data_IF_019915491376
#
_entry.id   IF_019915491376
#
_cell.length_a   1.000
_cell.length_b   1.000
_cell.length_c   1.000
_cell.angle_alpha   90.00
_cell.angle_beta   90.00
_cell.angle_gamma   90.00
#
_symmetry.space_group_name_H-M   'P 1'
#
loop_
_entity.id
_entity.type
_entity.pdbx_description
1 polymer ?
#
# COMPACT_ATOMS: atom_id res chain seq x y z
N UNK A 1 -70.34 12.07 -17.52
CA UNK A 1 -70.55 12.36 -19.08
C UNK A 1 -69.11 12.77 -19.88
N UNK A 2 -68.67 11.94 -20.66
CA UNK A 2 -68.62 11.48 -22.23
C UNK A 2 -68.76 12.88 -22.91
N UNK A 3 -68.06 13.53 -24.31
CA UNK A 3 -67.18 13.07 -24.78
C UNK A 3 -66.33 13.74 -25.93
N UNK A 4 -65.00 13.71 -26.21
CA UNK A 4 -65.14 14.22 -27.78
C UNK A 4 -64.42 15.36 -28.06
N UNK A 5 -63.20 15.21 -28.94
CA UNK A 5 -62.43 16.18 -30.23
C UNK A 5 -61.71 17.42 -29.77
N UNK A 6 -60.93 17.29 -30.86
CA UNK A 6 -59.80 16.43 -31.37
C UNK A 6 -58.93 17.92 -32.00
N UNK A 7 -57.65 17.29 -32.56
CA UNK A 7 -56.41 17.97 -33.48
C UNK A 7 -56.35 19.11 -33.32
N UNK A 8 -54.52 19.45 -33.69
CA UNK A 8 -54.18 20.11 -33.85
C UNK A 8 -52.71 20.62 -32.90
N UNK A 9 -51.31 19.74 -33.19
CA UNK A 9 -49.85 20.28 -33.68
C UNK A 9 -49.30 19.24 -33.59
N UNK A 10 -49.17 18.49 -35.64
CA UNK A 10 -47.47 18.00 -35.47
C UNK A 10 -47.03 19.05 -35.38
N UNK A 11 -45.93 19.15 -34.14
CA UNK A 11 -44.84 19.86 -34.18
C UNK A 11 -43.46 18.90 -34.14
N UNK A 12 -43.22 19.18 -35.25
CA UNK A 12 -41.86 18.82 -35.91
C UNK A 12 -40.48 18.76 -34.42
N UNK A 13 -40.24 17.07 -33.91
CA UNK A 13 -39.11 16.95 -33.23
C UNK A 13 -38.39 16.34 -33.84
N UNK A 14 -37.49 16.80 -34.66
CA UNK A 14 -36.66 16.24 -35.11
C UNK A 14 -35.26 16.16 -33.92
N UNK A 15 -35.34 15.47 -33.06
CA UNK A 15 -33.92 15.05 -32.64
C UNK A 15 -32.86 14.80 -33.43
N UNK A 16 -32.08 15.69 -33.63
CA UNK A 16 -30.63 15.84 -33.60
C UNK A 16 -30.25 14.20 -32.70
N UNK A 17 -29.79 13.59 -33.11
CA UNK A 17 -29.10 12.24 -32.29
C UNK A 17 -27.38 12.22 -32.26
N UNK A 18 -27.33 13.49 -31.57
CA UNK A 18 -25.82 13.39 -31.17
C UNK A 18 -25.46 12.49 -30.67
N UNK A 19 -24.45 12.10 -31.69
CA UNK A 19 -23.26 10.76 -31.20
C UNK A 19 -22.71 11.50 -29.81
N UNK A 20 -23.46 10.63 -28.57
CA UNK A 20 -22.82 10.81 -27.68
C UNK A 20 -22.17 9.29 -28.04
N UNK A 21 -20.72 9.05 -28.48
CA UNK A 21 -20.05 8.04 -27.98
C UNK A 21 -19.72 8.59 -26.55
N UNK A 22 -20.45 7.61 -25.69
CA UNK A 22 -20.21 7.11 -24.10
C UNK A 22 -19.15 5.96 -24.53
N UNK A 23 -17.71 6.76 -24.33
CA UNK A 23 -16.69 5.85 -24.01
C UNK A 23 -16.58 4.82 -23.36
N UNK A 24 -17.38 3.79 -23.33
CA UNK A 24 -16.71 2.67 -22.40
C UNK A 24 -15.30 3.30 -21.85
N UNK A 25 -15.60 3.62 -20.97
CA UNK A 25 -13.89 3.64 -19.94
C UNK A 25 -14.38 2.11 -18.87
N UNK A 26 -14.57 1.46 -19.52
CA UNK A 26 -14.10 0.26 -18.67
C UNK A 26 -12.46 -0.23 -19.03
N UNK A 27 -12.01 -0.84 -18.39
CA UNK A 27 -10.86 -1.51 -17.75
C UNK A 27 -9.72 -1.80 -18.91
N UNK A 28 -9.02 -0.66 -18.22
CA UNK A 28 -7.63 -0.80 -18.54
C UNK A 28 -6.15 -0.50 -17.33
N UNK A 29 -5.73 -1.87 -17.16
CA UNK A 29 -4.83 -2.09 -16.17
C UNK A 29 -3.42 -1.67 -16.85
N UNK A 30 -3.75 -1.36 -18.53
CA UNK A 30 -2.63 -0.40 -19.28
C UNK A 30 -2.78 0.82 -19.23
N UNK A 31 -1.62 1.77 -19.21
CA UNK A 31 -1.29 3.41 -19.32
C UNK A 31 -1.08 3.58 -20.82
N UNK A 32 -1.60 4.74 -21.15
CA UNK A 32 -1.61 5.80 -22.81
C UNK A 32 0.07 6.32 -22.45
N UNK A 33 0.55 6.37 -23.85
CA UNK A 33 1.98 6.58 -23.69
C UNK A 33 2.56 8.22 -22.98
N UNK A 34 1.14 8.91 -23.21
CA UNK A 34 1.29 10.70 -22.47
C UNK A 34 1.42 10.24 -20.92
N UNK A 35 0.34 9.16 -20.13
CA UNK A 35 0.56 9.10 -19.00
C UNK A 35 1.66 8.36 -18.15
N UNK A 36 2.27 7.54 -19.31
CA UNK A 36 3.68 6.71 -19.00
C UNK A 36 4.64 7.65 -18.96
N UNK A 37 4.55 8.38 -19.72
CA UNK A 37 6.04 9.95 -20.02
C UNK A 37 5.52 10.63 -19.06
N UNK A 38 4.32 11.18 -18.44
CA UNK A 38 3.92 11.90 -17.04
C UNK A 38 4.30 11.08 -16.08
N UNK A 39 3.76 10.01 -15.66
CA UNK A 39 4.45 8.82 -14.40
C UNK A 39 6.05 8.94 -14.34
N UNK A 40 6.55 8.43 -15.42
CA UNK A 40 8.19 8.46 -15.29
C UNK A 40 8.79 10.29 -15.35
N UNK A 41 8.38 11.38 -15.75
CA UNK A 41 8.77 12.33 -15.14
C UNK A 41 8.34 12.93 -13.72
N UNK A 42 7.38 12.65 -13.22
CA UNK A 42 6.53 12.63 -11.91
C UNK A 42 8.06 11.77 -10.95
N UNK A 43 8.23 10.35 -11.44
CA UNK A 43 9.20 9.91 -10.78
C UNK A 43 10.69 10.18 -10.64
N UNK A 44 10.75 10.57 -11.66
CA UNK A 44 12.29 11.34 -11.65
C UNK A 44 12.31 12.28 -10.66
N UNK A 45 11.53 13.55 -10.85
CA UNK A 45 11.22 14.04 -10.15
C UNK A 45 11.54 13.80 -8.63
N UNK A 46 10.53 12.82 -7.92
CA UNK A 46 10.50 12.13 -6.56
C UNK A 46 12.28 11.71 -6.09
N UNK A 47 13.03 11.42 -7.02
CA UNK A 47 14.38 10.71 -6.97
C UNK A 47 15.41 11.83 -6.75
N UNK A 48 14.97 13.22 -7.13
CA UNK A 48 15.91 14.28 -7.55
C UNK A 48 14.87 14.88 -5.71
N UNK A 49 14.05 14.43 -5.47
CA UNK A 49 13.77 15.69 -4.26
C UNK A 49 14.14 14.68 -3.10
N UNK A 50 14.79 13.05 -3.32
CA UNK A 50 15.01 12.33 -2.03
C UNK A 50 16.35 12.55 -2.21
N UNK A 51 17.27 12.25 -3.40
CA UNK A 51 18.56 13.12 -2.97
C UNK A 51 18.75 14.48 -2.70
N UNK A 52 17.91 14.88 -2.58
CA UNK A 52 18.25 16.14 -1.91
C UNK A 52 17.75 16.34 -0.58
N UNK A 53 16.67 15.76 0.06
CA UNK A 53 16.57 15.06 1.24
C UNK A 53 17.71 14.71 1.69
N UNK A 54 18.29 13.35 1.33
CA UNK A 54 19.83 13.03 1.78
C UNK A 54 20.95 13.79 1.87
N UNK A 55 21.30 14.61 1.37
CA UNK A 55 22.05 15.68 1.24
C UNK A 55 21.60 16.50 2.75
N UNK A 56 21.25 16.89 2.89
CA UNK A 56 20.24 17.94 3.86
C UNK A 56 20.63 16.97 5.06
N UNK A 57 20.49 15.34 5.16
CA UNK A 57 20.64 14.48 6.42
C UNK A 57 22.62 14.45 6.48
N UNK A 58 22.68 14.27 5.52
CA UNK A 58 24.71 14.22 5.54
C UNK A 58 24.66 15.47 6.16
N UNK A 59 24.60 16.85 5.94
CA UNK A 59 24.82 18.10 6.63
C UNK A 59 24.39 18.39 7.96
N UNK A 60 23.41 17.64 8.03
CA UNK A 60 22.47 17.71 9.82
C UNK A 60 23.00 16.47 10.38
N UNK A 61 23.41 15.61 10.16
CA UNK A 61 23.68 14.40 10.78
C UNK A 61 24.29 13.79 12.07
N UNK A 62 25.29 15.11 11.79
CA UNK A 62 25.99 15.19 13.58
C UNK A 62 24.99 15.24 14.52
N UNK A 63 24.12 16.01 14.14
CA UNK A 63 22.66 16.25 15.03
C UNK A 63 21.61 15.38 16.08
N UNK A 64 21.85 14.78 15.21
CA UNK A 64 20.82 13.52 14.75
C UNK A 64 21.09 12.22 15.93
N UNK A 65 20.16 11.90 16.50
CA UNK A 65 20.72 10.48 17.23
C UNK A 65 21.12 9.33 16.43
N UNK A 66 22.06 8.51 16.83
CA UNK A 66 22.36 7.52 16.51
C UNK A 66 21.45 6.46 15.82
N UNK A 67 20.22 6.29 16.52
CA UNK A 67 19.17 5.33 16.15
C UNK A 67 18.55 5.66 14.46
N UNK A 68 18.76 7.26 14.54
CA UNK A 68 18.35 7.51 12.99
C UNK A 68 19.49 6.89 12.16
N UNK A 69 20.38 6.41 12.27
CA UNK A 69 21.32 6.13 10.89
C UNK A 69 20.87 4.74 10.46
N UNK A 70 20.12 4.24 11.21
CA UNK A 70 19.50 2.76 10.91
C UNK A 70 18.49 3.06 10.29
N UNK A 71 17.64 4.01 10.88
CA UNK A 71 16.25 4.92 9.66
C UNK A 71 16.54 4.61 8.18
N UNK A 72 17.63 5.77 8.40
CA UNK A 72 17.98 6.18 6.94
C UNK A 72 18.52 5.32 5.86
N UNK A 73 19.73 4.52 6.73
CA UNK A 73 20.12 2.97 5.65
C UNK A 73 18.87 2.22 5.52
N UNK A 74 17.90 1.77 6.22
CA UNK A 74 16.81 1.26 5.74
C UNK A 74 15.56 2.03 4.41
N UNK A 75 15.80 3.16 4.78
CA UNK A 75 14.85 4.12 3.69
C UNK A 75 15.41 4.02 2.42
N UNK A 76 16.78 4.23 2.78
CA UNK A 76 17.83 3.98 1.26
C UNK A 76 17.53 2.99 0.69
N UNK A 77 17.75 2.05 1.07
CA UNK A 77 17.43 0.32 1.13
C UNK A 77 15.90 0.28 0.09
N UNK A 78 14.91 0.82 0.57
CA UNK A 78 13.45 0.61 0.51
C UNK A 78 13.54 2.05 -1.05
N UNK A 79 14.03 2.83 -0.90
CA UNK A 79 14.28 3.73 -2.26
C UNK A 79 14.54 3.03 -3.46
N UNK A 80 15.61 2.23 -3.47
CA UNK A 80 16.25 1.13 -4.28
C UNK A 80 15.92 -0.06 -4.90
N UNK A 81 14.73 -0.10 -4.08
CA UNK A 81 13.82 -1.31 -4.27
C UNK A 81 12.19 -0.54 -4.78
N UNK A 82 12.40 0.29 -4.82
CA UNK A 82 11.44 1.23 -5.17
C UNK A 82 11.71 1.03 -6.73
N UNK A 83 12.81 1.73 -6.74
CA UNK A 83 13.51 1.88 -8.67
C UNK A 83 13.49 1.02 -9.16
N UNK A 84 13.52 -0.35 -8.55
CA UNK A 84 13.77 -1.47 -8.96
C UNK A 84 11.50 -1.58 -9.55
N UNK A 85 10.86 -1.87 -8.54
CA UNK A 85 9.63 -2.17 -8.56
C UNK A 85 9.22 -1.22 -9.51
N UNK A 86 9.29 0.41 -9.98
CA UNK A 86 8.75 1.16 -11.03
C UNK A 86 9.42 0.88 -11.82
N UNK A 87 11.00 0.56 -12.52
CA UNK A 87 11.13 0.28 -13.63
C UNK A 87 10.78 -1.12 -14.45
N UNK A 88 9.95 -1.78 -13.47
CA UNK A 88 9.48 -3.23 -13.63
C UNK A 88 7.95 -2.79 -14.31
N UNK A 89 7.37 -2.15 -13.47
CA UNK A 89 5.91 -1.79 -14.30
C UNK A 89 6.21 -1.32 -15.28
N UNK A 90 7.03 0.25 -15.63
CA UNK A 90 7.02 0.38 -16.85
C UNK A 90 7.56 -0.44 -17.92
N UNK A 91 8.12 -1.24 -17.67
CA UNK A 91 8.73 -2.22 -18.68
C UNK A 91 7.72 -2.95 -18.95
N UNK A 92 6.90 -3.67 -18.35
CA UNK A 92 5.31 -4.48 -18.44
C UNK A 92 4.31 -3.25 -18.83
N UNK A 93 4.44 -2.42 -18.35
CA UNK A 93 3.27 -1.41 -19.09
C UNK A 93 3.60 -1.49 -21.00
N UNK A 94 5.34 -1.72 -21.15
CA UNK A 94 5.28 -0.97 -22.30
C UNK A 94 5.92 -1.66 -23.22
N UNK A 95 5.92 -3.58 -22.58
CA UNK A 95 5.81 -4.91 -23.37
C UNK A 95 4.05 -4.87 -23.68
N UNK A 96 2.93 -4.65 -23.09
CA UNK A 96 2.08 -5.11 -23.50
C UNK A 96 1.46 -4.11 -24.60
N UNK A 97 2.08 -3.21 -24.95
CA UNK A 97 1.94 -2.16 -26.40
C UNK A 97 2.25 -2.72 -27.28
N UNK A 98 2.97 -4.18 -27.42
CA UNK A 98 4.19 -4.92 -28.36
C UNK A 98 2.80 -6.16 -29.11
N UNK A 99 2.14 -7.21 -28.10
CA UNK A 99 1.57 -8.15 -28.00
C UNK A 99 0.24 -8.12 -28.22
N UNK A 100 -0.47 -7.30 -29.40
CA UNK A 100 -1.96 -7.08 -29.25
C UNK A 100 -2.90 -8.46 -29.84
N UNK A 101 -2.33 -9.03 -30.60
CA UNK A 101 -2.87 -10.07 -31.43
C UNK A 101 -2.59 -11.27 -30.95
N UNK A 102 -3.11 -11.71 -29.67
CA UNK A 102 -3.25 -13.21 -29.21
C UNK A 102 -4.09 -12.86 -28.04
N UNK A 103 -5.67 -13.52 -27.93
CA UNK A 103 -6.55 -13.46 -26.67
C UNK A 103 -6.44 -14.38 -25.37
N UNK A 104 -5.38 -15.53 -26.12
CA UNK A 104 -4.95 -16.52 -24.65
C UNK A 104 -3.66 -15.84 -24.47
N UNK A 105 -3.09 -15.18 -24.50
CA UNK A 105 -2.14 -14.47 -23.93
C UNK A 105 -2.25 -13.34 -23.48
N UNK A 106 -3.67 -12.41 -23.92
CA UNK A 106 -4.00 -11.57 -22.87
C UNK A 106 -4.32 -11.08 -21.77
N UNK A 107 -5.46 -12.56 -21.67
CA UNK A 107 -5.66 -12.87 -19.92
C UNK A 107 -4.84 -12.87 -19.06
N UNK A 108 -3.74 -13.80 -19.54
CA UNK A 108 -2.68 -13.90 -18.23
C UNK A 108 -1.83 -12.62 -18.53
N UNK A 109 -1.30 -11.72 -19.46
CA UNK A 109 -0.37 -10.50 -19.47
C UNK A 109 -1.29 -9.57 -18.47
N UNK A 110 -2.94 -9.62 -18.76
CA UNK A 110 -3.89 -8.38 -18.18
C UNK A 110 -3.67 -8.63 -16.57
N UNK A 111 -3.78 -10.14 -16.38
CA UNK A 111 -3.81 -10.53 -14.85
C UNK A 111 -2.36 -9.75 -13.86
N UNK A 112 -1.46 -10.48 -14.80
CA UNK A 112 -0.29 -10.24 -14.27
C UNK A 112 -0.18 -8.69 -14.20
N UNK A 113 -0.19 -7.79 -15.10
CA UNK A 113 -0.34 -6.25 -15.16
C UNK A 113 -1.50 -5.54 -14.07
N UNK A 114 -2.05 -5.95 -13.87
CA UNK A 114 -3.20 -5.70 -12.55
C UNK A 114 -2.47 -6.15 -11.09
N UNK A 115 -1.89 -7.44 -10.75
CA UNK A 115 -0.92 -7.65 -9.95
C UNK A 115 0.15 -6.67 -9.79
N UNK A 116 0.79 -6.67 -10.83
CA UNK A 116 1.70 -5.44 -10.78
C UNK A 116 1.77 -4.00 -10.61
N UNK A 117 0.37 -3.26 -10.68
CA UNK A 117 -0.08 -2.14 -10.51
C UNK A 117 -0.50 -2.46 -9.16
N UNK A 118 -1.32 -3.61 -8.33
CA UNK A 118 -1.76 -3.30 -7.26
C UNK A 118 -0.23 -3.41 -6.23
N UNK A 119 0.50 -4.04 -6.48
CA UNK A 119 1.99 -3.99 -5.56
C UNK A 119 2.91 -2.71 -5.73
N UNK A 120 2.88 -2.11 -6.93
CA UNK A 120 3.38 -0.84 -7.08
C UNK A 120 2.66 0.31 -6.64
N UNK A 121 1.63 0.24 -6.61
CA UNK A 121 0.31 1.19 -5.61
C UNK A 121 0.65 1.16 -4.12
N UNK A 122 0.17 -0.18 -3.95
CA UNK A 122 0.87 -0.53 -2.21
C UNK A 122 2.25 0.18 -1.76
N UNK A 123 3.12 -0.41 -2.79
CA UNK A 123 4.73 0.35 -2.40
C UNK A 123 4.76 1.14 -2.35
N UNK A 124 4.38 2.58 -3.11
CA UNK A 124 4.07 4.06 -3.56
C UNK A 124 3.03 4.32 -1.78
N UNK A 125 2.11 3.91 -1.52
CA UNK A 125 1.81 4.02 -0.06
C UNK A 125 2.28 4.16 0.94
N UNK A 126 3.26 2.62 1.01
CA UNK A 126 4.27 2.25 2.06
C UNK A 126 5.20 3.12 2.17
N UNK A 127 5.68 4.05 1.06
CA UNK A 127 6.85 4.87 1.02
C UNK A 127 6.04 5.93 1.64
N UNK A 128 4.97 6.59 0.78
CA UNK A 128 4.49 7.99 0.98
C UNK A 128 4.48 7.95 3.01
N UNK A 129 3.27 6.99 3.21
CA UNK A 129 3.32 6.44 4.80
C UNK A 129 4.87 6.91 5.70
N UNK A 130 5.76 6.16 5.52
CA UNK A 130 7.09 6.26 5.95
C UNK A 130 7.14 8.12 5.68
N UNK A 131 7.44 8.31 4.82
CA UNK A 131 7.56 9.64 4.78
C UNK A 131 6.80 10.89 5.74
N UNK A 132 6.12 10.62 5.60
CA UNK A 132 4.77 11.24 6.35
C UNK A 132 5.42 10.96 8.14
N UNK A 133 5.68 9.64 8.93
CA UNK A 133 5.95 9.85 10.00
C UNK A 133 7.43 10.19 10.04
N UNK A 134 8.11 9.78 9.41
CA UNK A 134 10.03 10.48 9.60
C UNK A 134 9.65 11.90 9.45
N UNK A 135 8.92 12.58 8.89
CA UNK A 135 8.12 14.42 8.58
C UNK A 135 7.88 14.55 9.64
N UNK A 136 6.48 13.90 10.43
CA UNK A 136 6.38 13.97 11.75
C UNK A 136 8.01 14.05 13.11
N UNK A 137 8.55 12.52 12.85
CA UNK A 137 9.54 12.69 13.74
C UNK A 137 10.51 13.98 13.96
N UNK A 138 10.69 14.28 12.84
CA UNK A 138 12.04 15.37 12.70
C UNK A 138 11.13 16.43 13.10
N UNK A 139 9.68 16.87 12.99
CA UNK A 139 8.91 17.96 13.30
C UNK A 139 9.09 18.19 14.91
N UNK A 140 9.15 17.05 15.31
CA UNK A 140 9.22 16.50 17.41
C UNK A 140 10.65 17.10 17.55
N UNK A 141 11.56 16.67 16.95
CA UNK A 141 13.45 17.26 16.97
C UNK A 141 13.08 18.12 17.13
N UNK A 142 12.35 19.17 16.30
CA UNK A 142 12.66 20.51 15.96
C UNK A 142 13.85 20.39 14.59
N UNK A 143 13.77 19.80 13.80
CA UNK A 143 14.60 19.46 12.41
C UNK A 143 13.44 20.24 11.78
N UNK A 144 13.13 21.27 11.58
CA UNK A 144 11.93 21.98 10.48
C UNK A 144 12.01 21.51 8.97
N UNK A 145 13.22 21.45 8.38
CA UNK A 145 13.78 21.49 6.97
C UNK A 145 13.83 20.13 6.50
N UNK A 146 14.16 19.16 7.62
CA UNK A 146 14.12 17.61 7.09
C UNK A 146 12.59 16.94 7.51
N UNK A 147 11.80 17.86 8.14
CA UNK A 147 10.51 17.63 7.97
C UNK A 147 9.72 17.75 6.96
N UNK A 148 10.21 19.02 6.27
CA UNK A 148 9.60 19.68 5.33
C UNK A 148 9.83 18.85 4.04
N UNK A 149 10.99 18.18 3.77
CA UNK A 149 11.41 17.88 2.72
C UNK A 149 10.76 16.31 2.92
N UNK A 150 10.49 15.69 4.05
CA UNK A 150 10.17 14.30 4.02
C UNK A 150 8.51 14.23 3.99
N UNK A 151 8.19 15.95 4.09
CA UNK A 151 6.20 16.30 3.86
C UNK A 151 6.64 16.10 2.35
N UNK A 152 7.53 17.02 1.56
CA UNK A 152 7.57 17.24 0.28
C UNK A 152 7.39 15.66 -0.48
N UNK A 153 8.78 14.66 -0.48
CA UNK A 153 8.53 13.42 -0.84
C UNK A 153 6.97 12.68 -0.52
N UNK A 154 6.29 12.79 0.77
CA UNK A 154 5.00 12.17 0.97
C UNK A 154 4.17 12.64 0.00
N UNK A 155 4.29 13.71 -0.41
CA UNK A 155 3.31 14.60 -1.11
C UNK A 155 3.66 13.99 -2.86
N UNK A 156 4.56 13.56 -2.97
CA UNK A 156 4.77 13.28 -4.15
C UNK A 156 4.84 11.67 -4.77
N UNK A 157 4.58 10.70 -3.45
CA UNK A 157 4.73 9.55 -3.45
C UNK A 157 2.79 9.54 -3.61
N UNK A 158 2.40 10.70 -2.96
CA UNK A 158 0.65 10.29 -3.21
C UNK A 158 0.54 10.57 -4.50
N UNK A 159 1.14 11.92 -5.58
CA UNK A 159 0.47 12.02 -6.70
C UNK A 159 1.00 10.80 -7.80
N UNK A 160 2.43 9.94 -7.52
CA UNK A 160 2.58 8.73 -8.40
C UNK A 160 1.69 7.85 -8.06
N UNK A 161 1.08 7.65 -7.01
CA UNK A 161 0.41 6.51 -6.78
C UNK A 161 -0.89 6.40 -7.34
N UNK A 162 -1.46 7.88 -7.48
CA UNK A 162 -2.43 7.99 -7.91
C UNK A 162 -2.66 8.14 -9.35
N UNK A 163 -1.55 7.90 -10.12
CA UNK A 163 -1.17 7.76 -11.29
C UNK A 163 -1.07 5.98 -11.64
N UNK A 164 -0.89 5.34 -10.83
CA UNK A 164 -1.31 4.14 -11.26
C UNK A 164 -2.61 3.16 -11.22
N UNK A 165 -2.67 2.99 -12.20
CA UNK A 165 -4.10 2.26 -12.99
C UNK A 165 -4.56 1.70 -11.50
N UNK A 166 -5.95 1.71 -11.53
CA UNK A 166 -6.65 1.24 -10.36
C UNK A 166 -7.21 -0.39 -10.93
N UNK A 167 -6.89 -1.59 -10.23
CA UNK A 167 -7.11 -2.80 -10.86
C UNK A 167 -9.07 -2.54 -10.41
N UNK A 168 -9.52 -3.18 -11.42
CA UNK A 168 -10.94 -3.57 -10.92
C UNK A 168 -11.05 -4.39 -9.52
N UNK A 169 -11.58 -4.41 -8.92
CA UNK A 169 -11.92 -5.05 -7.28
C UNK A 169 -12.10 -6.11 -7.13
N UNK A 170 -11.53 -6.75 -7.83
CA UNK A 170 -11.36 -8.79 -7.69
C UNK A 170 -9.99 -8.73 -6.79
N UNK A 171 -10.61 -9.25 -5.31
CA UNK A 171 -9.65 -9.58 -4.81
C UNK A 171 -7.92 -10.46 -5.25
N UNK A 172 -7.54 -10.02 -5.61
CA UNK A 172 -6.13 -10.54 -6.24
C UNK A 172 -5.23 -10.48 -5.14
N UNK A 173 -5.43 -10.87 -3.88
CA UNK A 173 -4.56 -11.37 -3.01
C UNK A 173 -3.93 -12.77 -3.39
N UNK A 174 -2.41 -13.21 -3.59
CA UNK A 174 -2.15 -14.03 -4.03
C UNK A 174 -2.56 -15.34 -3.56
N UNK A 175 -3.32 -15.85 -3.53
CA UNK A 175 -3.89 -17.20 -3.71
C UNK A 175 -2.76 -18.22 -3.24
N UNK A 176 -1.47 -18.19 -2.66
CA UNK A 176 -1.08 -19.55 -2.26
C UNK A 176 -1.59 -20.59 -1.23
N UNK A 177 -3.03 -20.85 -1.60
CA UNK A 177 -3.95 -21.56 -0.74
C UNK A 177 -2.91 -23.02 -0.50
N UNK A 178 -1.62 -23.15 -1.22
CA UNK A 178 -0.62 -24.21 -1.13
C UNK A 178 0.75 -24.08 -0.24
N UNK A 179 0.84 -22.92 0.77
CA UNK A 179 1.66 -23.18 1.87
C UNK A 179 1.63 -23.12 2.42
N UNK A 180 2.08 -24.37 3.64
CA UNK A 180 1.63 -24.40 5.00
C UNK A 180 2.87 -23.25 5.47
N UNK A 181 1.98 -22.04 6.61
CA UNK A 181 2.71 -21.25 6.74
C UNK A 181 3.89 -21.42 7.86
N UNK A 182 3.72 -22.96 8.51
CA UNK A 182 5.03 -23.51 9.65
C UNK A 182 6.24 -23.89 8.53
N UNK A 183 5.82 -24.02 7.39
CA UNK A 183 7.33 -24.50 6.38
C UNK A 183 7.84 -23.22 5.87
N UNK A 184 7.19 -22.12 6.27
CA UNK A 184 7.95 -20.57 5.81
C UNK A 184 8.67 -19.82 6.57
N UNK A 185 9.70 -19.37 6.55
CA UNK A 185 11.02 -18.55 7.10
C UNK A 185 10.24 -17.00 7.68
N UNK A 186 9.07 -16.79 8.57
CA UNK A 186 8.05 -15.97 9.42
C UNK A 186 9.52 -14.99 9.52
N UNK A 187 10.46 -15.69 10.19
CA UNK A 187 11.62 -14.30 10.51
C UNK A 187 12.47 -13.64 9.42
N UNK A 188 12.81 -14.20 8.05
CA UNK A 188 13.16 -13.57 6.70
C UNK A 188 11.85 -12.97 6.27
N UNK A 189 10.34 -13.25 6.45
CA UNK A 189 9.38 -12.54 6.15
C UNK A 189 9.30 -10.87 6.92
N UNK A 190 9.44 -10.84 7.78
CA UNK A 190 9.50 -10.22 9.12
C UNK A 190 11.09 -8.97 8.70
N UNK A 191 11.77 -9.49 8.42
CA UNK A 191 13.01 -8.63 7.96
C UNK A 191 12.98 -8.53 6.69
N UNK A 192 12.55 -8.59 5.81
CA UNK A 192 12.19 -8.18 4.71
C UNK A 192 11.15 -7.02 4.64
N UNK A 193 9.60 -7.47 4.88
CA UNK A 193 8.66 -6.81 5.28
C UNK A 193 8.71 -5.59 6.13
N UNK A 194 9.08 -5.52 7.46
CA UNK A 194 8.26 -5.24 8.42
C UNK A 194 9.45 -4.66 9.40
N UNK A 195 10.87 -4.87 9.39
CA UNK A 195 11.26 -4.42 9.78
C UNK A 195 12.05 -3.03 9.86
N UNK A 196 12.22 -2.43 8.88
CA UNK A 196 12.51 -1.07 8.12
C UNK A 196 11.96 0.01 8.80
N UNK A 197 10.28 -0.81 9.27
CA UNK A 197 9.58 0.38 10.27
C UNK A 197 9.65 -0.04 11.18
N UNK A 198 9.52 -1.13 11.95
CA UNK A 198 9.43 -1.53 13.45
C UNK A 198 10.42 -2.15 14.30
N UNK A 199 11.85 -1.70 13.37
CA UNK A 199 13.40 -2.44 13.61
C UNK A 199 13.13 -3.58 13.29
N UNK A 200 14.30 -4.21 13.73
CA UNK A 200 14.93 -5.54 13.48
C UNK A 200 14.33 -6.68 14.29
N UNK A 201 14.31 -6.21 15.80
CA UNK A 201 14.12 -7.12 17.14
C UNK A 201 12.05 -6.64 17.10
N UNK A 202 11.57 -6.19 16.44
CA UNK A 202 10.10 -5.34 16.17
C UNK A 202 9.83 -4.84 17.45
N UNK A 203 10.88 -4.06 18.08
CA UNK A 203 10.75 -3.00 19.46
C UNK A 203 10.57 -1.61 18.94
N UNK A 204 10.47 -1.69 17.65
CA UNK A 204 9.68 -0.13 16.87
C UNK A 204 11.09 0.83 17.19
N UNK A 205 10.90 1.93 17.07
CA UNK A 205 11.59 2.90 16.59
C UNK A 205 11.48 4.07 17.21
N UNK A 206 11.91 4.64 18.51
CA UNK A 206 11.97 5.96 19.46
C UNK A 206 9.90 5.85 19.73
N UNK A 207 9.44 6.98 19.24
CA UNK A 207 8.22 7.29 19.50
C UNK A 207 7.39 7.39 18.20
N UNK A 208 7.95 6.86 17.18
CA UNK A 208 7.72 7.17 15.81
C UNK A 208 7.31 5.72 15.38
N UNK A 209 7.72 4.72 15.06
CA UNK A 209 7.39 3.06 14.65
C UNK A 209 7.16 2.45 15.92
N UNK A 210 5.89 1.88 16.36
CA UNK A 210 5.48 1.48 17.23
C UNK A 210 6.36 -0.08 17.87
N UNK A 211 6.52 -0.66 19.25
CA UNK A 211 6.99 -1.88 19.29
C UNK A 211 6.14 -2.90 18.91
N UNK A 212 6.67 -4.05 18.33
CA UNK A 212 5.00 -5.39 17.78
C UNK A 212 5.19 -6.63 18.95
N UNK A 213 6.12 -6.92 19.49
CA UNK A 213 6.47 -7.89 20.78
C UNK A 213 6.02 -7.65 21.69
N UNK A 214 5.33 -8.43 22.40
CA UNK A 214 4.30 -8.20 23.57
C UNK A 214 2.93 -6.67 23.82
N UNK A 215 2.70 -6.99 22.48
CA UNK A 215 1.73 -6.17 22.46
C UNK A 215 0.47 -6.83 22.09
N UNK A 216 -0.49 -5.87 22.90
CA UNK A 216 -1.93 -6.72 22.51
C UNK A 216 -2.29 -6.67 20.81
N UNK A 217 -1.82 -6.01 20.65
CA UNK A 217 -1.88 -5.81 18.60
C UNK A 217 -1.90 -6.73 18.26
N UNK A 218 -0.48 -7.66 18.77
CA UNK A 218 -0.25 -8.82 18.21
C UNK A 218 -0.52 -10.17 18.88
N UNK A 219 -0.62 -10.33 20.75
CA UNK A 219 -0.94 -11.18 20.84
C UNK A 219 -2.39 -11.34 21.16
N UNK A 220 -3.40 -10.13 20.87
CA UNK A 220 -4.56 -10.14 21.10
C UNK A 220 -5.39 -11.13 20.66
N UNK A 221 -6.54 -11.29 19.99
CA UNK A 221 -7.50 -11.73 19.13
C UNK A 221 -6.97 -12.16 17.94
N UNK A 222 -6.70 -13.02 17.31
CA UNK A 222 -6.21 -13.27 16.00
C UNK A 222 -6.34 -12.25 14.61
N UNK A 223 -7.60 -12.17 14.71
CA UNK A 223 -7.99 -11.38 13.75
C UNK A 223 -7.14 -9.58 13.25
N UNK A 224 -7.11 -9.21 14.83
CA UNK A 224 -6.74 -7.81 14.85
C UNK A 224 -4.92 -7.91 13.86
N UNK A 225 -4.38 -8.55 14.28
CA UNK A 225 -2.64 -8.33 13.21
C UNK A 225 -2.86 -8.65 11.93
N UNK A 226 -3.72 -9.97 11.50
CA UNK A 226 -3.86 -9.94 10.39
C UNK A 226 -4.35 -8.76 9.44
N UNK A 227 -5.95 -8.34 9.92
CA UNK A 227 -6.70 -7.07 9.47
C UNK A 227 -5.68 -6.20 9.26
N UNK A 228 -4.84 -5.56 9.90
CA UNK A 228 -3.84 -4.84 10.25
C UNK A 228 -2.15 -5.06 9.15
N UNK A 229 -2.20 -6.42 8.80
CA UNK A 229 -0.99 -6.67 7.98
C UNK A 229 -1.89 -6.43 6.26
N UNK A 230 -2.82 -7.08 6.05
CA UNK A 230 -3.73 -7.09 5.09
C UNK A 230 -4.12 -5.64 4.67
N UNK A 231 -4.76 -5.37 5.49
CA UNK A 231 -5.77 -3.74 4.83
C UNK A 231 -5.07 -2.42 5.63
N UNK A 232 -4.16 -2.21 6.06
CA UNK A 232 -3.46 -1.14 6.71
C UNK A 232 -4.21 -0.99 8.10
N UNK A 233 -3.42 -0.02 9.28
CA UNK A 233 -3.99 0.83 9.98
C UNK A 233 -3.67 2.23 9.97
N UNK A 234 -4.33 3.27 9.86
CA UNK A 234 -4.54 4.53 9.97
C UNK A 234 -4.86 5.78 11.47
N UNK A 235 -4.16 6.12 11.87
CA UNK A 235 -4.61 7.05 13.03
C UNK A 235 -4.01 6.56 14.50
N UNK A 236 -4.53 7.60 15.74
CA UNK A 236 -3.80 7.38 16.85
C UNK A 236 -3.80 5.75 17.39
N UNK A 237 -3.00 5.10 18.00
CA UNK A 237 -2.83 3.72 18.65
C UNK A 237 -2.03 4.58 19.86
N UNK A 238 -2.42 3.70 21.10
CA UNK A 238 -1.65 3.30 22.38
C UNK A 238 -0.98 1.93 21.99
N UNK A 239 0.56 2.02 22.33
CA UNK A 239 0.82 0.94 22.50
C UNK A 239 2.35 1.14 24.01
N UNK A 240 1.90 0.25 24.90
CA UNK A 240 2.44 0.29 26.24
C UNK A 240 2.42 1.17 26.65
N UNK A 241 1.15 2.30 26.84
CA UNK A 241 1.07 3.75 27.51
C UNK A 241 1.81 4.64 26.69
N UNK A 242 2.25 4.18 25.17
CA UNK A 242 3.05 5.17 24.75
C UNK A 242 1.89 5.88 23.31
N UNK A 243 1.92 6.85 23.01
CA UNK A 243 0.72 7.55 21.95
C UNK A 243 1.59 7.28 20.64
N UNK A 244 1.31 6.52 19.71
CA UNK A 244 1.61 6.38 18.34
C UNK A 244 0.70 7.33 17.32
N UNK A 245 0.95 8.25 15.86
CA UNK A 245 0.16 8.43 15.20
C UNK A 245 0.63 8.50 14.10
N UNK A 246 -0.34 7.58 13.17
CA UNK A 246 0.58 7.16 11.93
C UNK A 246 -0.33 6.32 10.67
N UNK A 247 0.03 5.85 9.62
CA UNK A 247 -0.20 5.67 8.61
C UNK A 247 0.59 3.98 8.52
N UNK A 248 -0.04 3.05 8.69
CA UNK A 248 0.69 1.38 8.13
C UNK A 248 -0.05 1.22 6.90
N UNK A 249 0.68 1.22 5.67
CA UNK A 249 0.32 0.73 4.67
C UNK A 249 -0.40 -0.86 4.84
N UNK A 250 -1.29 -1.74 3.77
CA UNK A 250 -1.85 -2.69 3.55
C UNK A 250 -0.51 -3.69 2.73
N UNK A 251 -0.43 -4.53 2.85
CA UNK A 251 0.29 -5.67 2.29
C UNK A 251 -0.22 -6.85 1.07
N UNK A 252 -1.41 -6.56 1.01
CA UNK A 252 -2.04 -7.84 0.61
C UNK A 252 -2.06 -7.94 -0.91
N UNK A 253 -1.70 -7.17 -1.80
CA UNK A 253 -1.03 -7.28 -3.08
C UNK A 253 0.33 -8.09 -3.08
N UNK A 254 1.18 -7.65 -1.88
CA UNK A 254 2.74 -8.20 -1.50
C UNK A 254 2.67 -9.54 -0.70
N UNK A 255 1.76 -9.95 -0.04
CA UNK A 255 1.82 -10.80 0.83
C UNK A 255 0.28 -11.70 0.78
N UNK A 256 1.00 -13.01 0.80
CA UNK A 256 0.14 -14.35 0.45
C UNK A 256 -0.40 -14.27 1.89
N UNK A 257 -1.28 -15.43 1.60
CA UNK A 257 -2.84 -15.72 3.53
C UNK A 257 -1.16 -16.29 3.80
N UNK A 258 -0.56 -17.43 3.52
CA UNK A 258 0.85 -17.99 4.58
C UNK A 258 1.80 -17.11 4.78
N UNK A 259 2.11 -16.47 4.25
CA UNK A 259 2.78 -15.22 4.50
C UNK A 259 2.37 -14.55 5.55
N UNK A 260 1.42 -13.73 5.51
CA UNK A 260 0.52 -13.03 6.74
C UNK A 260 0.48 -13.81 7.61
N UNK A 261 0.49 -15.13 7.90
CA UNK A 261 0.38 -15.80 9.11
C UNK A 261 1.44 -16.44 9.59
N UNK A 262 2.71 -16.77 8.63
CA UNK A 262 4.07 -16.83 8.89
C UNK A 262 4.61 -15.89 9.70
N UNK A 263 4.00 -14.46 9.16
CA UNK A 263 4.71 -13.08 9.85
C UNK A 263 4.49 -13.16 11.07
N UNK A 264 2.81 -13.01 11.81
CA UNK A 264 2.19 -13.26 12.39
C UNK A 264 2.46 -13.82 13.89
N UNK A 265 3.05 -15.27 13.34
CA UNK A 265 3.62 -16.67 14.13
C UNK A 265 4.82 -16.31 14.67
N UNK A 266 5.87 -15.41 14.17
CA UNK A 266 6.91 -15.48 14.33
C UNK A 266 6.91 -14.30 15.11
N UNK A 267 6.08 -13.34 15.26
CA UNK A 267 5.69 -11.64 16.07
C UNK A 267 4.84 -12.55 17.26
N UNK A 268 4.26 -13.44 17.30
CA UNK A 268 4.07 -14.17 18.40
C UNK A 268 4.60 -15.29 19.50
N UNK A 269 5.68 -16.22 18.66
CA UNK A 269 6.33 -16.63 19.31
C UNK A 269 7.79 -16.23 20.01
N UNK A 270 8.19 -14.72 19.67
CA UNK A 270 9.18 -13.21 19.84
C UNK A 270 8.87 -13.15 21.24
N UNK A 271 6.99 -13.27 21.23
CA UNK A 271 6.39 -12.35 22.25
C UNK A 271 6.45 -13.50 23.35
N UNK A 272 6.55 -12.95 24.58
CA UNK A 272 5.94 -13.82 25.75
C UNK A 272 4.59 -14.24 25.93
N UNK A 273 4.70 -15.44 26.74
CA UNK A 273 3.79 -16.00 27.01
C UNK A 273 3.09 -17.35 25.95
N UNK A 274 2.00 -18.16 26.02
CA UNK A 274 1.31 -19.47 25.08
C UNK A 274 0.59 -18.60 23.97
N UNK A 275 1.14 -18.00 23.01
CA UNK A 275 -0.08 -17.40 22.16
C UNK A 275 -0.17 -18.00 21.20
N UNK A 276 -1.63 -18.26 21.13
CA UNK A 276 -2.41 -19.27 19.61
C UNK A 276 -1.87 -18.60 18.54
N UNK A 277 -1.34 -19.74 17.36
CA UNK A 277 -0.93 -19.51 16.41
C UNK A 277 -2.10 -19.37 15.57
N UNK A 278 -1.63 -18.47 14.10
CA UNK A 278 -2.47 -18.22 13.69
C UNK A 278 -2.55 -19.35 12.51
N UNK A 279 -3.63 -19.74 11.22
CA UNK A 279 -3.89 -21.03 11.05
C UNK A 279 -3.80 -20.00 9.06
N UNK A 280 -3.76 -20.94 8.43
CA UNK A 280 -4.58 -20.53 6.99
C UNK A 280 -5.55 -19.85 6.99
N UNK A 281 -6.28 -20.53 7.23
CA UNK A 281 -8.15 -20.88 7.49
C UNK A 281 -8.12 -19.62 8.42
N UNK A 282 -7.37 -19.18 9.58
CA UNK A 282 -7.68 -17.73 9.98
C UNK A 282 -7.49 -16.67 9.08
N UNK A 283 -6.60 -16.33 8.22
CA UNK A 283 -6.64 -15.47 7.14
C UNK A 283 -7.46 -15.67 6.16
N UNK A 284 -7.76 -16.69 5.85
CA UNK A 284 -8.86 -16.70 4.84
C UNK A 284 -9.95 -16.37 5.26
N UNK A 285 -10.21 -17.14 6.71
CA UNK A 285 -11.91 -16.09 7.02
C UNK A 285 -12.09 -15.03 6.99
N UNK A 286 -11.06 -14.13 7.66
CA UNK A 286 -10.92 -12.64 7.48
C UNK A 286 -10.92 -12.23 6.45
N UNK A 287 -10.02 -12.46 5.37
CA UNK A 287 -9.54 -12.01 4.17
C UNK A 287 -11.35 -12.27 3.38
N UNK A 288 -12.15 -13.18 3.33
CA UNK A 288 -13.13 -13.32 3.02
C UNK A 288 -14.40 -12.58 3.56
N UNK A 289 -14.26 -12.36 4.83
CA UNK A 289 -15.17 -11.69 5.71
C UNK A 289 -15.20 -9.94 5.28
N UNK A 290 -13.29 -9.45 4.87
CA UNK A 290 -13.26 -7.92 4.05
C UNK A 290 -13.02 -7.88 3.44
N UNK A 291 -13.50 -8.75 2.25
CA UNK A 291 -12.86 -8.73 1.03
C UNK A 291 -13.07 -7.77 0.18
N UNK A 292 -14.06 -6.79 0.36
CA UNK A 292 -14.28 -5.95 -0.39
C UNK A 292 -14.03 -4.54 0.34
N UNK A 293 -13.01 -4.77 1.25
CA UNK A 293 -12.12 -3.24 1.94
C UNK A 293 -11.13 -2.82 1.04
N UNK A 294 -10.89 -1.64 1.28
CA UNK A 294 -9.76 -0.92 0.41
C UNK A 294 -9.24 0.17 1.25
N UNK A 295 -9.49 0.64 2.19
CA UNK A 295 -9.44 1.54 3.02
C UNK A 295 -8.53 1.12 4.40
N UNK A 296 -7.37 1.67 4.99
CA UNK A 296 -6.70 1.05 5.92
C UNK A 296 -8.38 0.64 7.41
N UNK A 297 -7.34 0.28 8.65
CA UNK A 297 -8.37 0.13 9.44
C UNK A 297 -8.03 1.43 10.44
N UNK A 298 -9.45 1.85 11.20
CA UNK A 298 -9.33 2.85 12.18
C UNK A 298 -9.01 2.23 13.56
N UNK A 299 -8.70 2.80 14.26
CA UNK A 299 -8.00 1.48 15.55
C UNK A 299 -9.77 1.51 16.48
N UNK A 300 -10.57 2.68 16.36
CA UNK A 300 -11.61 2.02 17.07
C UNK A 300 -12.78 0.69 16.52
N UNK A 301 -12.38 0.28 15.04
CA UNK A 301 -12.87 -1.09 14.69
C UNK A 301 -12.34 -2.41 14.64
N UNK A 302 -11.21 -2.00 15.52
CA UNK A 302 -10.61 -3.18 15.87
C UNK A 302 -10.32 -3.53 17.15
N UNK A 303 -10.31 -2.93 18.26
CA UNK A 303 -10.74 -2.93 19.48
C UNK A 303 -11.81 -3.05 20.09
N UNK A 304 -12.79 -2.52 19.61
CA UNK A 304 -14.42 -3.00 19.73
C UNK A 304 -15.39 -3.97 19.57
N UNK A 305 -15.04 -4.66 18.60
CA UNK A 305 -14.75 -6.05 18.98
C UNK A 305 -14.55 -7.05 19.73
#
# INVERSE_FOLDING_TARGET
>A
MTVKNELGLLTTVIVLIFFTSACHMGDSSHMSQSHQQQMQSTFDSLQESHKTMLKTYKQDSASLPNEMDTLYSQMRRMHREMEKNHRHMMNIQKQQSMHQDDERGMMGSKMRMQIQNKMSGEWYNQMMGMHQQIGLMHQDMGHSDLAEKHKQLAERFKEISGMVPESDGENNQPKNEEADPNLLNGANLYTTNCASCHGQDAQGIGNTFPPLVNTKWVTGKKSIPVRIIRDGLQGSIEVNRKRYEGHMPAFKARLSIAEIAAIVNYLREKSEGDNAKITQDDVIEIANTYSNRNTPWQPKELLGE
#
